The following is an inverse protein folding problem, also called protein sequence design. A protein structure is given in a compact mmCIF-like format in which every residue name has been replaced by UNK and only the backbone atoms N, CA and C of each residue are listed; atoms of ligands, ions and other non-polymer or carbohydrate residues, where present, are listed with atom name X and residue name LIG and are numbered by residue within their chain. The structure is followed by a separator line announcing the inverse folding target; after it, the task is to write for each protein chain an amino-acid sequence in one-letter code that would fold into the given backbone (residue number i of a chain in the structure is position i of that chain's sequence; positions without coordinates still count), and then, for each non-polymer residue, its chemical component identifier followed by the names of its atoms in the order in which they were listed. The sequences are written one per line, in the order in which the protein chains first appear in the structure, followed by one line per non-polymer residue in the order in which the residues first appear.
data_IF_756631855042
#
_entry.id   IF_756631855042
#
_cell.length_a   1.000
_cell.length_b   1.000
_cell.length_c   1.000
_cell.angle_alpha   90.00
_cell.angle_beta   90.00
_cell.angle_gamma   90.00
#
_symmetry.space_group_name_H-M   'P 1'
#
loop_
_entity.id
_entity.type
_entity.pdbx_description
1 polymer ?
#
# COMPACT_ATOMS: atom_id res chain seq x y z
N UNK A 1 -17.92 -13.01 43.32
CA UNK A 1 -17.19 -13.27 42.51
C UNK A 1 -17.94 -11.94 41.40
N UNK A 2 -17.14 -10.51 41.50
CA UNK A 2 -17.04 -10.08 40.15
C UNK A 2 -16.10 -8.41 40.74
N UNK A 3 -15.47 -8.40 41.77
CA UNK A 3 -14.47 -7.02 42.02
C UNK A 3 -13.49 -7.24 41.29
N UNK A 4 -12.74 -8.74 40.77
CA UNK A 4 -11.25 -8.63 40.78
C UNK A 4 -11.39 -8.25 39.25
N UNK A 5 -12.16 -8.56 38.35
CA UNK A 5 -11.79 -8.08 37.35
C UNK A 5 -11.81 -7.08 36.42
N UNK A 6 -12.77 -6.01 36.70
CA UNK A 6 -13.28 -4.62 36.83
C UNK A 6 -11.65 -3.67 36.96
N UNK A 7 -11.12 -4.03 37.66
CA UNK A 7 -9.62 -3.50 38.08
C UNK A 7 -8.41 -3.77 37.45
N UNK A 8 -8.74 -5.07 36.61
CA UNK A 8 -7.66 -5.62 35.79
C UNK A 8 -7.74 -4.88 34.28
N UNK A 9 -9.09 -4.65 33.87
CA UNK A 9 -9.27 -4.24 32.51
C UNK A 9 -8.65 -2.60 32.73
N UNK A 10 -9.27 -1.93 33.75
CA UNK A 10 -8.65 -0.64 33.84
C UNK A 10 -7.28 -0.12 33.60
N UNK A 11 -6.54 -1.12 34.62
CA UNK A 11 -5.13 -1.01 34.30
C UNK A 11 -4.14 -1.05 33.32
N UNK A 12 -5.08 -1.73 32.05
CA UNK A 12 -4.24 -2.27 30.82
C UNK A 12 -4.37 -0.98 29.88
N UNK A 13 -5.74 0.18 29.93
CA UNK A 13 -6.13 0.83 29.14
C UNK A 13 -5.05 2.25 29.45
N UNK A 14 -4.73 2.36 30.76
CA UNK A 14 -4.31 3.69 31.40
C UNK A 14 -2.82 3.52 30.48
N UNK A 15 -2.30 2.15 30.88
CA UNK A 15 -0.69 2.00 30.47
C UNK A 15 -0.75 2.08 29.07
N UNK A 16 -1.98 1.65 28.05
CA UNK A 16 -1.20 1.85 26.52
C UNK A 16 -1.30 3.36 26.11
N UNK A 17 -1.98 4.39 27.53
CA UNK A 17 -1.91 6.13 27.00
C UNK A 17 -0.78 6.74 27.53
N UNK A 18 -0.73 5.52 28.49
CA UNK A 18 1.09 6.55 29.21
C UNK A 18 2.48 6.19 28.81
N UNK A 19 2.00 5.08 27.52
CA UNK A 19 3.36 4.85 26.87
C UNK A 19 3.91 5.77 25.54
N UNK A 20 4.67 6.95 25.70
CA UNK A 20 5.24 7.91 25.81
C UNK A 20 5.44 8.59 24.83
N UNK A 21 4.64 10.11 24.76
CA UNK A 21 4.59 10.82 23.79
C UNK A 21 5.85 11.66 24.14
N UNK A 22 6.65 10.65 22.87
CA UNK A 22 7.80 11.64 22.60
C UNK A 22 7.63 12.93 21.75
N UNK A 23 7.50 13.68 22.42
CA UNK A 23 7.44 15.26 21.64
C UNK A 23 7.70 14.85 20.04
N UNK A 24 6.47 14.80 19.48
CA UNK A 24 7.15 15.14 17.93
C UNK A 24 7.27 16.45 17.41
N UNK A 25 8.78 17.31 17.77
CA UNK A 25 9.21 18.72 17.34
C UNK A 25 9.16 18.42 15.98
N UNK A 26 7.86 18.61 15.52
CA UNK A 26 7.91 19.53 14.36
C UNK A 26 8.87 20.07 13.65
N UNK A 27 9.70 19.94 13.30
CA UNK A 27 10.81 20.27 12.70
C UNK A 27 10.18 19.86 11.32
N UNK A 28 9.81 20.89 10.70
CA UNK A 28 9.65 20.91 8.87
C UNK A 28 10.97 20.47 8.01
N UNK A 29 11.95 20.26 8.62
CA UNK A 29 13.31 20.36 8.56
C UNK A 29 13.96 19.21 8.75
N UNK A 30 14.81 18.74 8.03
CA UNK A 30 15.88 18.01 7.80
C UNK A 30 17.12 18.75 8.85
N UNK A 31 17.85 17.97 9.91
CA UNK A 31 19.42 18.55 10.21
C UNK A 31 19.85 19.61 9.41
N UNK A 32 20.17 19.49 7.91
CA UNK A 32 20.78 19.85 6.78
C UNK A 32 19.52 21.28 6.48
N UNK A 33 18.82 21.38 7.09
CA UNK A 33 17.92 22.45 6.50
C UNK A 33 16.91 22.27 5.24
N UNK A 34 17.25 20.95 4.69
CA UNK A 34 16.12 20.64 3.74
C UNK A 34 15.02 20.23 5.05
N UNK A 35 13.93 20.63 3.76
CA UNK A 35 12.05 20.04 3.92
C UNK A 35 12.42 18.43 3.83
N UNK A 36 11.55 17.72 5.68
CA UNK A 36 11.36 16.49 5.40
C UNK A 36 10.57 16.44 4.61
N UNK A 37 10.97 15.34 3.72
CA UNK A 37 9.68 14.68 2.54
C UNK A 37 8.59 14.33 3.69
N UNK A 38 7.21 14.65 2.80
CA UNK A 38 6.23 14.28 3.83
C UNK A 38 5.81 12.87 3.82
N UNK A 39 5.32 12.35 5.13
CA UNK A 39 5.46 11.27 4.58
C UNK A 39 4.23 10.62 3.84
N UNK A 40 4.10 9.80 2.97
CA UNK A 40 2.62 9.47 2.05
C UNK A 40 1.58 8.95 3.11
N UNK A 41 0.40 9.18 2.65
CA UNK A 41 -1.12 9.10 3.25
C UNK A 41 -1.77 8.27 2.11
N UNK A 42 -2.34 7.60 3.01
CA UNK A 42 -3.18 6.25 2.33
C UNK A 42 -4.26 7.50 1.47
N UNK A 43 -4.94 7.09 0.27
CA UNK A 43 -6.33 7.78 -0.70
C UNK A 43 -6.89 7.55 -0.24
N UNK A 44 -7.47 8.28 0.99
CA UNK A 44 -8.92 7.81 1.64
C UNK A 44 -10.18 7.39 1.24
N UNK A 45 -10.48 8.33 0.21
CA UNK A 45 -11.79 8.24 -0.67
C UNK A 45 -11.51 7.12 -1.69
N UNK A 46 -12.20 5.95 -2.03
CA UNK A 46 -12.02 4.88 -2.17
C UNK A 46 -12.51 5.24 -3.56
N UNK A 47 -13.06 6.57 -4.25
CA UNK A 47 -13.39 7.36 -5.63
C UNK A 47 -12.32 7.33 -5.96
N UNK A 48 -11.36 8.40 -5.33
CA UNK A 48 -10.45 8.98 -5.81
C UNK A 48 -9.67 7.49 -6.40
N UNK A 49 -9.80 6.57 -5.62
CA UNK A 49 -8.67 4.88 -6.07
C UNK A 49 -9.33 4.86 -7.43
N UNK A 50 -10.38 4.65 -7.80
CA UNK A 50 -10.85 4.18 -8.99
C UNK A 50 -10.82 5.73 -9.84
N UNK A 51 -10.55 7.04 -9.67
CA UNK A 51 -10.21 8.26 -10.26
C UNK A 51 -8.53 7.68 -11.03
N UNK A 52 -7.94 7.64 -9.96
CA UNK A 52 -6.50 7.19 -10.45
C UNK A 52 -6.24 6.01 -11.62
N UNK A 53 -6.94 4.89 -11.50
CA UNK A 53 -6.93 3.64 -12.53
C UNK A 53 -7.51 4.32 -13.09
N UNK A 54 -8.75 4.69 -13.74
CA UNK A 54 -9.24 5.20 -15.02
C UNK A 54 -8.89 5.99 -15.67
N UNK A 55 -8.06 6.86 -14.95
CA UNK A 55 -7.06 8.10 -15.62
C UNK A 55 -5.81 7.15 -16.26
N UNK A 56 -5.11 6.47 -15.73
CA UNK A 56 -4.04 5.86 -16.35
C UNK A 56 -5.21 4.77 -17.90
N UNK A 57 -6.16 4.08 -17.29
CA UNK A 57 -6.76 3.59 -18.48
C UNK A 57 -7.22 4.02 -19.35
N UNK A 58 -7.94 5.25 -19.70
CA UNK A 58 -8.95 6.52 -20.34
C UNK A 58 -7.24 6.48 -21.33
N UNK A 59 -5.94 6.69 -20.65
CA UNK A 59 -4.60 7.83 -21.56
C UNK A 59 -4.39 6.13 -22.17
N UNK A 60 -4.82 4.88 -22.53
CA UNK A 60 -3.94 3.78 -22.64
C UNK A 60 -2.85 3.86 -21.67
N UNK A 61 -2.75 4.18 -20.88
CA UNK A 61 -1.22 3.85 -20.05
C UNK A 61 -1.49 2.52 -19.05
N UNK A 62 -2.24 1.31 -19.57
CA UNK A 62 -2.05 0.52 -19.24
C UNK A 62 -0.91 -0.38 -18.59
N UNK A 63 -0.06 -0.12 -18.44
CA UNK A 63 1.08 -0.33 -17.71
C UNK A 63 1.23 0.57 -16.23
N UNK A 64 0.58 1.53 -16.00
CA UNK A 64 0.24 2.76 -15.03
C UNK A 64 -1.34 2.07 -14.28
N UNK A 65 -1.77 1.87 -15.02
CA UNK A 65 -3.04 1.15 -14.27
C UNK A 65 -2.55 0.28 -14.18
N UNK A 66 -2.18 -1.11 -14.10
CA UNK A 66 -2.21 -2.21 -13.56
C UNK A 66 -0.99 -1.90 -12.19
N UNK A 67 -0.10 -1.17 -12.32
CA UNK A 67 0.72 -0.72 -11.29
C UNK A 67 -0.11 0.35 -9.92
N UNK A 68 -0.99 0.70 -10.66
CA UNK A 68 -1.53 1.19 -8.99
C UNK A 68 -2.57 -0.09 -9.09
N UNK A 69 -3.27 -0.68 -9.51
CA UNK A 69 -4.19 -2.07 -9.14
C UNK A 69 -3.43 -2.92 -8.29
N UNK A 70 -2.66 -3.42 -8.97
CA UNK A 70 -1.75 -4.37 -7.95
C UNK A 70 -0.71 -4.00 -6.64
N UNK A 71 -0.46 -2.60 -7.15
CA UNK A 71 0.43 -2.15 -5.65
C UNK A 71 -0.69 -2.24 -4.95
N UNK A 72 -1.82 -1.49 -5.42
CA UNK A 72 -3.18 -1.49 -3.99
C UNK A 72 -3.29 -3.00 -3.20
N UNK A 73 -3.57 -4.12 -4.60
CA UNK A 73 -4.11 -5.25 -4.40
C UNK A 73 -3.18 -6.14 -3.67
N UNK A 74 -2.04 -6.34 -3.62
CA UNK A 74 -0.95 -7.09 -3.43
C UNK A 74 -0.01 -6.31 -1.98
N UNK A 75 -0.21 -4.86 -1.84
CA UNK A 75 -0.03 -4.60 -0.75
C UNK A 75 1.74 -4.55 -0.41
N UNK A 76 2.53 -4.88 -1.13
CA UNK A 76 3.85 -4.83 -1.36
C UNK A 76 4.84 -3.74 -0.89
N UNK A 77 5.87 -3.76 -0.62
CA UNK A 77 6.96 -2.30 -0.95
C UNK A 77 6.95 -2.56 -2.23
N UNK A 78 7.32 -0.90 -2.52
CA UNK A 78 7.75 -0.48 -3.87
C UNK A 78 8.80 -1.52 -4.51
N UNK A 79 9.61 -1.67 -3.97
CA UNK A 79 10.86 -1.94 -4.32
C UNK A 79 10.83 -3.57 -4.82
N UNK A 80 9.58 -4.40 -3.59
CA UNK A 80 9.61 -5.91 -4.05
C UNK A 80 8.46 -6.12 -5.14
N UNK A 81 7.30 -4.52 -5.20
CA UNK A 81 6.00 -4.59 -6.76
C UNK A 81 6.99 -4.56 -7.60
N UNK A 82 8.35 -3.65 -7.78
CA UNK A 82 8.49 -3.41 -9.43
C UNK A 82 9.58 -4.45 -9.64
N UNK A 83 9.93 -5.17 -8.21
CA UNK A 83 10.67 -6.94 -8.72
C UNK A 83 10.18 -7.85 -9.84
N UNK A 84 8.65 -7.87 -9.23
CA UNK A 84 8.29 -8.93 -10.43
C UNK A 84 7.79 -8.85 -11.57
N UNK A 85 8.51 -10.13 -11.94
CA UNK A 85 8.54 -10.48 -13.66
C UNK A 85 7.30 -11.15 -14.35
N UNK A 86 7.38 -11.08 -15.48
CA UNK A 86 6.37 -11.65 -15.95
C UNK A 86 5.71 -12.93 -16.32
N UNK A 87 6.74 -13.62 -15.65
CA UNK A 87 6.91 -15.04 -15.68
C UNK A 87 6.25 -15.47 -13.96
N UNK A 88 6.52 -14.47 -13.24
CA UNK A 88 5.71 -14.54 -11.80
C UNK A 88 3.84 -14.61 -12.18
N UNK A 89 3.44 -13.64 -12.33
CA UNK A 89 2.43 -13.54 -12.93
C UNK A 89 1.88 -14.22 -13.37
N UNK A 90 2.37 -15.11 -14.86
CA UNK A 90 2.14 -15.50 -16.00
C UNK A 90 2.33 -16.78 -15.95
N UNK A 91 1.69 -17.79 -16.35
CA UNK A 91 2.03 -19.33 -16.85
C UNK A 91 2.58 -19.47 -17.81
N UNK A 92 3.53 -20.54 -18.42
CA UNK A 92 4.13 -21.33 -19.29
C UNK A 92 2.97 -20.80 -20.94
N UNK A 93 1.33 -20.96 -21.13
CA UNK A 93 0.78 -20.69 -21.47
C UNK A 93 0.05 -19.01 -22.11
N UNK A 94 1.15 -18.26 -20.86
CA UNK A 94 0.60 -16.84 -21.16
C UNK A 94 -0.85 -16.53 -20.21
N UNK A 95 -1.38 -17.63 -19.06
CA UNK A 95 -2.53 -17.57 -18.48
C UNK A 95 -2.23 -16.93 -17.15
N UNK A 96 -2.59 -16.25 -16.44
CA UNK A 96 -2.35 -15.33 -15.17
C UNK A 96 -2.76 -16.82 -13.94
N UNK A 97 -1.97 -16.87 -13.61
CA UNK A 97 -1.67 -17.73 -12.17
C UNK A 97 -2.54 -17.20 -11.03
N UNK A 98 -3.25 -17.84 -10.00
CA UNK A 98 -3.60 -17.95 -9.07
C UNK A 98 -3.14 -17.12 -7.96
N UNK A 99 -1.96 -17.74 -7.87
CA UNK A 99 -0.35 -16.81 -6.51
C UNK A 99 1.15 -16.88 -7.57
N UNK A 100 1.44 -16.56 -6.85
CA UNK A 100 2.78 -16.67 -6.65
C UNK A 100 3.79 -15.91 -5.66
N UNK A 101 4.87 -16.78 -5.72
CA UNK A 101 5.97 -15.95 -4.39
C UNK A 101 7.20 -15.13 -4.55
N UNK A 102 7.34 -14.97 -4.12
CA UNK A 102 8.42 -13.75 -4.16
C UNK A 102 9.37 -13.64 -2.15
N UNK A 103 10.58 -13.37 -2.93
CA UNK A 103 11.33 -13.16 -1.11
C UNK A 103 11.43 -11.48 -1.58
N UNK A 104 11.14 -10.88 -0.12
CA UNK A 104 11.08 -9.71 -0.03
C UNK A 104 12.51 -8.78 0.28
N UNK A 105 13.19 -8.06 -0.50
CA UNK A 105 14.42 -7.37 -0.61
C UNK A 105 14.52 -7.25 1.04
N UNK A 106 14.10 -6.47 2.17
CA UNK A 106 14.48 -6.20 3.26
C UNK A 106 14.51 -7.20 4.20
N UNK A 107 13.46 -8.14 4.14
CA UNK A 107 13.48 -9.23 5.28
C UNK A 107 13.76 -10.61 4.96
N UNK A 108 14.23 -10.36 3.56
CA UNK A 108 14.65 -12.68 2.91
C UNK A 108 13.46 -12.95 3.16
N UNK A 109 12.27 -13.11 3.42
CA UNK A 109 11.42 -13.52 3.95
C UNK A 109 10.29 -14.21 2.31
N UNK A 110 9.90 -15.25 2.29
CA UNK A 110 9.60 -15.71 1.60
C UNK A 110 7.93 -15.09 1.58
N UNK A 111 7.09 -14.38 0.87
CA UNK A 111 5.67 -14.16 0.74
C UNK A 111 5.03 -14.11 -0.30
N UNK A 112 3.68 -15.35 0.12
CA UNK A 112 2.87 -15.80 -0.92
C UNK A 112 1.60 -14.64 -1.40
N UNK A 113 1.82 -14.72 -2.99
CA UNK A 113 1.06 -13.38 -2.91
C UNK A 113 -0.03 -13.89 -3.82
N UNK A 114 -1.76 -14.06 -3.39
CA UNK A 114 -3.18 -14.23 -3.62
C UNK A 114 -3.35 -13.42 -5.24
N UNK A 115 -3.35 -13.51 -5.93
CA UNK A 115 -3.95 -12.62 -7.36
C UNK A 115 -5.83 -12.87 -7.22
N UNK A 116 -6.16 -11.75 -6.83
CA UNK A 116 -7.41 -11.60 -7.07
C UNK A 116 -8.16 -11.31 -7.79
N UNK A 117 -9.78 -11.09 -8.22
CA UNK A 117 -10.27 -11.45 -9.44
C UNK A 117 -9.93 -9.92 -10.28
N UNK A 118 -9.83 -8.96 -9.30
CA UNK A 118 -9.69 -7.38 -9.87
C UNK A 118 -8.41 -7.75 -10.39
N UNK A 119 -7.38 -7.67 -10.00
CA UNK A 119 -5.73 -8.17 -10.52
C UNK A 119 -5.29 -9.04 -11.46
N UNK A 120 -5.94 -10.13 -11.25
CA UNK A 120 -6.50 -10.85 -12.73
C UNK A 120 -7.22 -10.58 -13.54
N UNK A 121 -8.02 -9.32 -13.66
CA UNK A 121 -8.36 -8.89 -14.77
C UNK A 121 -7.41 -7.65 -15.76
N UNK A 122 -6.74 -7.08 -14.63
CA UNK A 122 -5.99 -5.93 -14.93
C UNK A 122 -4.87 -6.61 -15.66
N UNK A 123 -4.40 -7.62 -15.19
CA UNK A 123 -3.20 -8.87 -15.52
C UNK A 123 -3.33 -9.22 -17.20
N UNK A 124 -4.75 -9.75 -17.28
CA UNK A 124 -5.64 -10.45 -18.52
C UNK A 124 -5.30 -9.26 -19.75
N UNK A 125 -5.63 -7.37 -19.18
CA UNK A 125 -5.97 -6.44 -20.32
C UNK A 125 -4.38 -6.29 -20.44
N UNK A 126 -3.41 -6.02 -19.48
CA UNK A 126 -2.13 -5.94 -19.70
C UNK A 126 -1.61 -6.75 -20.91
N UNK A 127 -1.62 -7.93 -20.82
CA UNK A 127 -1.16 -9.21 -21.59
C UNK A 127 -1.36 -8.72 -22.85
N UNK A 128 -2.40 -7.78 -23.38
CA UNK A 128 -2.02 -7.53 -24.83
C UNK A 128 -1.41 -6.48 -25.58
N UNK A 129 -0.85 -6.14 -24.41
CA UNK A 129 0.31 -5.39 -24.71
C UNK A 129 1.93 -5.95 -24.87
N UNK A 130 2.12 -7.06 -24.08
CA UNK A 130 3.34 -7.46 -23.80
C UNK A 130 4.25 -7.93 -24.91
N UNK A 131 5.34 -7.50 -25.48
CA UNK A 131 6.39 -7.70 -26.46
C UNK A 131 7.15 -8.03 -25.55
N UNK A 132 7.64 -9.27 -25.25
CA UNK A 132 8.45 -10.31 -24.43
C UNK A 132 9.43 -11.38 -25.31
N UNK A 133 10.56 -11.19 -25.41
CA UNK A 133 11.68 -11.89 -26.14
C UNK A 133 12.01 -12.52 -25.20
N UNK A 134 11.77 -12.47 -23.75
CA UNK A 134 12.90 -13.08 -22.71
C UNK A 134 11.90 -12.70 -21.58
N UNK A 135 10.40 -13.70 -21.19
CA UNK A 135 10.04 -12.99 -20.49
C UNK A 135 10.21 -13.65 -19.16
N UNK A 136 10.87 -14.76 -19.05
CA UNK A 136 11.41 -15.01 -17.89
C UNK A 136 12.26 -13.71 -16.86
N UNK A 137 12.94 -13.46 -17.64
CA UNK A 137 13.51 -12.30 -17.27
C UNK A 137 13.07 -10.72 -17.44
N UNK A 138 12.16 -10.46 -18.06
CA UNK A 138 11.19 -9.29 -18.02
C UNK A 138 10.82 -8.99 -17.14
N UNK A 139 11.09 -7.37 -16.45
CA UNK A 139 10.33 -7.32 -15.38
C UNK A 139 8.60 -6.65 -15.62
N UNK A 140 7.33 -7.20 -14.90
CA UNK A 140 6.17 -6.84 -15.15
C UNK A 140 6.01 -5.29 -15.94
N UNK A 141 6.81 -4.44 -14.99
CA UNK A 141 6.14 -2.90 -14.80
C UNK A 141 7.30 -2.22 -15.79
N UNK A 142 7.93 -2.55 -17.06
CA UNK A 142 9.04 -2.13 -17.28
C UNK A 142 9.52 -0.78 -17.77
N UNK A 143 10.68 0.04 -17.59
CA UNK A 143 10.66 1.16 -18.44
C UNK A 143 10.83 1.42 -19.83
N UNK A 144 10.56 2.37 -20.45
CA UNK A 144 11.11 2.67 -21.63
C UNK A 144 12.46 2.24 -22.07
N UNK A 145 13.46 3.32 -20.53
CA UNK A 145 15.06 3.21 -20.82
C UNK A 145 15.55 1.63 -20.77
N UNK A 146 16.28 0.92 -21.51
CA UNK A 146 16.74 -0.31 -21.66
C UNK A 146 18.47 0.16 -20.45
N UNK A 147 18.78 -1.07 -19.97
CA UNK A 147 20.11 -0.97 -19.13
C UNK A 147 21.41 -0.36 -20.45
N UNK A 148 22.50 -0.80 -19.54
CA UNK A 148 24.14 -0.61 -20.53
C UNK A 148 23.63 -1.99 -21.47
N UNK A 149 23.58 -2.84 -21.13
CA UNK A 149 23.64 -4.17 -22.05
C UNK A 149 22.09 -4.50 -22.54
N UNK A 150 21.25 -3.39 -23.35
CA UNK A 150 20.35 -3.11 -23.99
C UNK A 150 18.71 -3.93 -23.25
N UNK A 151 18.80 -4.45 -22.45
CA UNK A 151 18.18 -5.36 -21.82
C UNK A 151 16.89 -4.57 -21.07
N UNK A 152 15.94 -5.39 -21.28
CA UNK A 152 14.59 -4.62 -20.20
C UNK A 152 14.94 -4.59 -18.63
N UNK A 153 14.44 -3.09 -18.25
CA UNK A 153 14.48 -2.86 -17.23
C UNK A 153 13.55 -2.29 -16.26
N UNK A 154 13.27 -2.64 -15.10
CA UNK A 154 11.91 -2.34 -14.48
C UNK A 154 12.21 -0.60 -14.22
N UNK A 155 10.65 0.09 -14.14
CA UNK A 155 10.83 1.32 -13.56
C UNK A 155 11.11 1.30 -12.06
N UNK A 156 11.64 2.58 -11.87
CA UNK A 156 12.51 2.94 -10.84
C UNK A 156 11.40 3.10 -9.84
N UNK A 157 11.47 3.46 -8.24
CA UNK A 157 10.95 4.07 -7.77
C UNK A 157 10.84 5.42 -7.96
N UNK A 158 11.81 6.54 -7.98
CA UNK A 158 11.65 7.67 -8.46
C UNK A 158 10.43 8.10 -9.75
N UNK A 159 10.95 6.84 -10.78
CA UNK A 159 9.95 7.03 -11.83
C UNK A 159 7.99 6.79 -11.23
N UNK A 160 8.38 5.71 -10.82
CA UNK A 160 6.93 5.59 -9.95
C UNK A 160 5.88 6.75 -9.21
N UNK A 161 7.15 7.19 -8.24
CA UNK A 161 6.76 8.76 -7.52
C UNK A 161 6.35 9.95 -8.22
N UNK A 162 7.49 9.69 -9.36
CA UNK A 162 6.89 10.98 -10.45
C UNK A 162 5.93 10.69 -11.54
N UNK A 163 5.09 9.33 -11.91
CA UNK A 163 4.06 8.93 -12.41
C UNK A 163 2.90 9.43 -11.40
N UNK A 164 3.02 9.06 -10.19
CA UNK A 164 1.63 9.17 -9.37
C UNK A 164 1.82 11.11 -9.00
N UNK A 165 2.22 11.35 -9.01
CA UNK A 165 2.48 12.84 -8.28
C UNK A 165 1.83 13.63 -10.06
N UNK A 166 2.08 13.38 -10.85
CA UNK A 166 1.49 14.00 -12.30
C UNK A 166 -0.13 13.49 -11.84
N UNK A 167 -0.15 12.10 -12.15
CA UNK A 167 -1.26 11.88 -11.94
C UNK A 167 -2.16 12.90 -10.54
N UNK A 168 -1.84 12.77 -9.63
CA UNK A 168 -2.50 13.14 -8.78
C UNK A 168 -3.20 14.62 -8.42
N UNK A 169 -2.08 15.54 -9.43
CA UNK A 169 -2.12 17.16 -10.13
C UNK A 169 -3.28 17.04 -10.73
N UNK A 170 -3.20 16.37 -11.87
CA UNK A 170 -4.57 16.56 -13.27
C UNK A 170 -5.81 15.44 -12.53
N UNK A 171 -5.82 15.36 -11.72
CA UNK A 171 -7.28 14.56 -11.44
C UNK A 171 -7.29 15.45 -9.85
N UNK A 172 -6.61 16.30 -9.16
CA UNK A 172 -6.94 16.97 -8.21
C UNK A 172 -7.43 16.05 -6.67
N UNK A 173 -6.30 15.02 -6.33
CA UNK A 173 -6.20 13.89 -5.10
C UNK A 173 -5.19 15.16 -4.17
N UNK A 174 -6.26 15.63 -2.95
CA UNK A 174 -5.88 16.26 -2.03
C UNK A 174 -4.66 15.12 -1.14
N UNK A 175 -4.27 14.18 -1.42
CA UNK A 175 -3.58 13.28 -0.47
C UNK A 175 -2.51 13.70 -1.26
N UNK A 176 -1.48 13.21 -0.17
CA UNK A 176 -0.28 12.77 -0.92
C UNK A 176 0.49 11.70 -0.71
N UNK A 177 0.02 11.31 -2.44
CA UNK A 177 0.71 10.11 -3.09
C UNK A 177 2.24 10.33 -3.11
N UNK A 178 2.59 8.37 -2.92
CA UNK A 178 4.24 8.18 -3.43
C UNK A 178 3.87 6.72 -3.87
N UNK A 179 5.07 6.00 -3.64
CA UNK A 179 5.33 4.72 -3.32
C UNK A 179 5.05 3.83 -2.71
N UNK A 180 4.72 4.30 -1.55
CA UNK A 180 4.52 4.04 0.03
C UNK A 180 2.37 4.06 0.21
N UNK A 181 2.31 5.02 -0.69
CA UNK A 181 0.63 5.16 -0.67
C UNK A 181 -0.16 3.81 -0.81
N UNK A 182 0.17 3.13 -1.95
CA UNK A 182 -0.36 1.61 -2.12
C UNK A 182 -0.90 0.70 -1.10
N UNK A 183 0.46 0.25 -0.09
CA UNK A 183 0.20 -0.23 1.19
C UNK A 183 -0.65 0.15 2.03
N UNK A 184 -0.35 1.63 1.96
CA UNK A 184 -0.95 1.94 2.74
C UNK A 184 -2.37 2.47 2.73
N UNK A 185 -2.58 2.42 1.83
CA UNK A 185 -4.17 2.35 1.01
C UNK A 185 -5.00 1.03 1.03
N UNK A 186 -4.33 0.22 0.92
CA UNK A 186 -4.82 -1.08 1.14
C UNK A 186 -5.41 -1.44 2.80
N UNK A 187 -3.86 -0.86 3.75
CA UNK A 187 -4.25 -1.12 5.41
C UNK A 187 -5.21 -0.23 5.67
N UNK A 188 -5.29 0.49 5.12
CA UNK A 188 -6.67 2.16 6.00
C UNK A 188 -8.16 1.16 4.94
N UNK A 189 -8.48 0.83 4.42
CA UNK A 189 -9.40 0.62 3.59
C UNK A 189 -9.54 -0.87 4.24
N UNK A 190 -8.76 -1.86 4.67
CA UNK A 190 -9.16 -3.02 5.39
C UNK A 190 -9.31 -3.05 6.75
N UNK A 191 -8.97 -1.88 6.96
CA UNK A 191 -9.36 -1.42 8.73
C UNK A 191 -10.56 -1.25 8.99
N UNK A 192 -11.03 -0.35 7.86
CA UNK A 192 -11.79 0.52 8.01
C UNK A 192 -12.95 -0.47 7.85
N UNK A 193 -13.49 -1.44 6.60
CA UNK A 193 -13.98 -1.75 6.24
C UNK A 193 -14.81 -2.79 7.20
N UNK A 194 -13.40 -3.60 7.36
CA UNK A 194 -13.98 -4.66 8.65
C UNK A 194 -14.42 -4.18 10.39
N UNK A 195 -14.92 -2.64 9.94
CA UNK A 195 -14.94 -2.03 11.37
C UNK A 195 -13.83 -2.87 12.79
N UNK A 196 -12.70 -2.35 12.36
CA UNK A 196 -11.45 -2.52 13.10
C UNK A 196 -11.07 -3.98 13.40
N UNK A 197 -11.58 -4.87 13.22
CA UNK A 197 -11.60 -6.34 13.10
C UNK A 197 -10.24 -6.79 13.27
N UNK A 198 -10.27 -7.31 15.02
CA UNK A 198 -9.14 -7.71 15.30
C UNK A 198 -8.11 -8.98 14.46
N UNK A 199 -9.24 -9.92 13.58
CA UNK A 199 -8.42 -10.50 12.51
C UNK A 199 -7.96 -10.18 11.60
N UNK A 200 -8.26 -9.17 10.95
CA UNK A 200 -8.32 -8.36 10.00
C UNK A 200 -6.76 -7.45 10.09
N UNK A 201 -6.85 -6.99 11.36
CA UNK A 201 -5.55 -6.21 12.05
C UNK A 201 -4.33 -7.57 12.12
N UNK A 202 -4.43 -8.50 12.43
CA UNK A 202 -3.79 -9.76 12.49
C UNK A 202 -3.03 -10.37 11.67
N UNK A 203 -3.97 -10.37 10.37
CA UNK A 203 -3.72 -10.86 9.13
C UNK A 203 -2.48 -9.46 8.10
N UNK A 204 -3.72 -8.43 8.31
CA UNK A 204 -2.28 -7.11 7.76
C UNK A 204 -1.15 -6.77 8.49
N UNK A 205 -0.93 -7.47 10.05
CA UNK A 205 0.19 -7.08 10.80
C UNK A 205 0.92 -8.20 10.33
N UNK A 206 0.99 -9.60 10.04
CA UNK A 206 1.12 -10.57 9.46
C UNK A 206 2.15 -10.69 8.11
N UNK A 207 0.76 -9.88 6.76
CA UNK A 207 1.21 -9.71 5.41
C UNK A 207 2.35 -8.45 5.44
N UNK A 208 2.11 -7.66 6.76
CA UNK A 208 3.46 -7.02 6.28
C UNK A 208 4.38 -7.12 7.31
N UNK A 209 4.63 -7.95 8.04
CA UNK A 209 5.92 -8.51 8.51
C UNK A 209 6.34 -7.27 9.93
N UNK A 210 5.28 -6.83 10.23
CA UNK A 210 5.54 -5.99 11.14
C UNK A 210 5.44 -6.76 13.02
N UNK A 211 6.30 -6.48 13.61
CA UNK A 211 6.79 -6.94 14.83
C UNK A 211 5.67 -7.09 15.72
N UNK A 212 4.53 -5.77 15.67
CA UNK A 212 3.81 -5.05 16.67
C UNK A 212 2.49 -4.86 16.02
N UNK A 213 1.73 -4.68 16.10
CA UNK A 213 -0.54 -4.53 15.98
C UNK A 213 0.00 -3.32 15.54
N UNK A 214 0.74 -1.97 16.30
CA UNK A 214 0.50 -0.68 16.89
C UNK A 214 1.43 -0.19 15.78
N UNK A 215 2.38 -0.77 14.89
CA UNK A 215 3.45 -0.62 13.48
C UNK A 215 2.14 -0.15 12.24
N UNK A 216 0.97 -1.54 12.34
CA UNK A 216 0.16 -1.71 11.12
C UNK A 216 -0.79 -0.54 11.58
N UNK A 217 -1.15 -0.30 12.87
CA UNK A 217 -2.20 0.81 13.20
C UNK A 217 -1.74 2.12 12.18
N UNK A 218 -0.33 2.44 12.83
CA UNK A 218 0.35 3.81 12.79
C UNK A 218 0.65 3.61 10.95
N UNK A 219 1.09 2.87 10.68
CA UNK A 219 1.18 2.70 9.51
C UNK A 219 0.04 3.33 8.16
N UNK A 220 -0.76 2.56 8.88
CA UNK A 220 -1.97 2.55 7.78
C UNK A 220 -2.20 3.79 7.70
N UNK A 221 -2.52 4.65 8.82
CA UNK A 221 -2.63 6.55 9.33
C UNK A 221 -4.23 6.33 9.37
N UNK A 222 -4.80 5.72 10.57
CA UNK A 222 -6.42 5.32 10.82
C UNK A 222 -6.62 5.94 12.08
N UNK A 223 -5.01 5.93 12.60
CA UNK A 223 -5.27 6.67 14.23
C UNK A 223 -5.89 8.02 14.33
N UNK A 224 -6.09 8.82 13.55
CA UNK A 224 -6.21 10.26 13.38
C UNK A 224 -8.26 10.16 13.31
N UNK A 225 -8.13 9.23 12.03
CA UNK A 225 -10.15 8.92 11.96
C UNK A 225 -10.63 8.39 13.30
N UNK A 226 -9.88 7.15 13.62
CA UNK A 226 -10.65 6.69 14.92
C UNK A 226 -10.69 7.61 16.05
N UNK A 227 -9.45 8.87 16.53
CA UNK A 227 -9.74 9.40 17.33
C UNK A 227 -10.89 10.42 17.23
N UNK A 228 -11.28 11.22 15.89
CA UNK A 228 -12.37 12.30 15.74
C UNK A 228 -13.36 10.98 15.71
N UNK A 229 -13.46 9.48 15.08
CA UNK A 229 -15.18 8.66 15.00
C UNK A 229 -15.27 8.76 17.03
N UNK A 230 -13.99 8.66 17.69
CA UNK A 230 -14.88 8.97 19.11
C UNK A 230 -15.41 9.57 19.58
N UNK A 231 -15.06 11.04 19.39
CA UNK A 231 -15.27 12.16 20.05
C UNK A 231 -16.50 12.27 18.39
N UNK A 232 -16.97 12.02 17.57
CA UNK A 232 -18.45 12.00 16.74
C UNK A 232 -19.43 11.28 17.68
N UNK A 233 -19.33 10.09 17.80
CA UNK A 233 -19.79 9.14 18.62
C UNK A 233 -20.41 9.56 20.12
N UNK A 234 -19.23 10.31 20.89
CA UNK A 234 -19.59 11.28 21.98
C UNK A 234 -20.39 12.24 22.13
N UNK A 235 -20.43 12.91 21.40
CA UNK A 235 -21.55 14.30 20.65
C UNK A 235 -22.35 13.71 20.19
N UNK A 236 -22.85 12.34 19.46
CA UNK A 236 -24.22 11.71 19.49
C UNK A 236 -24.71 11.21 20.72
N UNK A 237 -24.23 11.24 22.14
CA UNK A 237 -24.87 10.98 23.35
C UNK A 237 -25.06 12.21 24.09
N UNK A 238 -24.74 13.29 23.58
CA UNK A 238 -25.32 14.23 24.43
C UNK A 238 -26.66 14.91 23.81
N UNK A 239 -27.06 14.47 22.79
CA UNK A 239 -28.38 15.08 21.92
C UNK A 239 -29.53 14.45 22.49
#
# INVERSE_FOLDING_TARGET
MNAAYAKAADANVLTIIKGGKKERTNSALKSDGKPKATAADPIRDIADVHELQNYFREKGQLRNYLLVTLGISFALRAGDLLSIRLMDVYGANWEVKKEFYLYEDKTNKRNRIHINSVSKQALEEYRGMIKAEKPDTTPLFTSRKRDADGKCRAITIQQLNHILAEARKEIGIEDHISSHTFRKTHAYHMIKESNYDSQVLYALQHGFNHSDIRVTMIYSGIEDDMVDEVKERMGSLLI
#
